data_IF_706065389942
#
_entry.id   IF_706065389942
#
_cell.length_a   1.000
_cell.length_b   1.000
_cell.length_c   1.000
_cell.angle_alpha   90.00
_cell.angle_beta   90.00
_cell.angle_gamma   90.00
#
_symmetry.space_group_name_H-M   'P 1'
#
loop_
_entity.id
_entity.type
_entity.pdbx_description
1 polymer ?
#
# COMPACT_ATOMS: atom_id res chain seq x y z
N UNK A 1 20.54 -51.60 -2.43
CA UNK A 1 21.52 -52.26 -1.42
C UNK A 1 21.11 -50.71 -0.09
N UNK A 2 19.92 -51.19 0.86
CA UNK A 2 20.46 -51.62 2.10
C UNK A 2 21.16 -50.75 3.09
N UNK A 3 20.67 -50.02 4.10
CA UNK A 3 21.19 -49.35 4.97
C UNK A 3 20.73 -49.30 5.65
N UNK A 4 20.22 -49.49 6.68
CA UNK A 4 19.57 -49.73 7.52
C UNK A 4 20.86 -49.35 9.07
N UNK A 5 20.21 -48.16 9.63
CA UNK A 5 21.07 -48.58 11.33
C UNK A 5 19.86 -47.83 11.86
N UNK A 6 19.03 -48.04 12.82
CA UNK A 6 19.12 -48.54 14.63
C UNK A 6 19.81 -47.26 15.19
N UNK A 7 18.05 -46.89 15.70
CA UNK A 7 17.79 -46.72 17.40
C UNK A 7 19.26 -46.84 18.40
N UNK A 8 19.11 -45.54 18.83
CA UNK A 8 19.67 -45.52 20.67
C UNK A 8 18.21 -44.52 21.29
N UNK A 9 18.00 -45.09 21.95
CA UNK A 9 16.75 -45.16 23.19
C UNK A 9 17.80 -44.52 23.64
N UNK A 10 17.57 -43.37 24.59
CA UNK A 10 18.24 -42.70 25.78
C UNK A 10 17.17 -42.22 26.44
N UNK A 11 17.05 -42.84 27.54
CA UNK A 11 16.11 -42.37 28.66
C UNK A 11 16.52 -41.76 29.76
N UNK A 12 16.29 -40.29 29.96
CA UNK A 12 16.95 -40.05 31.04
C UNK A 12 15.86 -39.36 31.92
N UNK A 13 16.09 -39.57 33.29
CA UNK A 13 15.11 -39.59 34.29
C UNK A 13 14.36 -38.23 35.15
N UNK A 14 13.67 -38.42 35.63
CA UNK A 14 13.03 -36.72 35.79
C UNK A 14 13.62 -36.51 37.53
N UNK A 15 14.00 -35.16 37.64
CA UNK A 15 14.11 -34.69 38.79
C UNK A 15 13.29 -33.79 39.01
N UNK A 16 11.88 -33.56 40.09
CA UNK A 16 11.59 -32.78 40.56
C UNK A 16 12.10 -32.01 41.42
N UNK A 17 12.09 -30.85 40.76
CA UNK A 17 12.42 -29.35 41.70
C UNK A 17 11.18 -28.57 41.94
N UNK A 18 11.05 -28.43 43.31
CA UNK A 18 9.80 -27.95 43.48
C UNK A 18 10.96 -26.60 43.55
N UNK A 19 10.64 -25.58 42.77
CA UNK A 19 11.20 -23.90 43.17
C UNK A 19 9.69 -23.28 43.30
N UNK A 20 9.36 -22.67 44.36
CA UNK A 20 9.08 -21.56 44.90
C UNK A 20 8.39 -20.18 43.96
N UNK A 21 6.87 -20.37 43.71
CA UNK A 21 6.06 -19.20 43.51
C UNK A 21 6.32 -18.15 43.78
N UNK A 22 7.43 -17.24 43.09
CA UNK A 22 7.58 -16.14 43.45
C UNK A 22 6.49 -14.90 43.09
N UNK A 23 5.97 -14.87 43.47
CA UNK A 23 4.92 -13.45 43.36
C UNK A 23 5.07 -12.39 42.64
N UNK A 24 4.92 -12.50 41.49
CA UNK A 24 5.07 -11.28 40.25
C UNK A 24 3.85 -10.72 40.28
N UNK A 25 4.10 -9.16 39.87
CA UNK A 25 2.92 -8.44 40.07
C UNK A 25 2.31 -9.24 39.18
N UNK A 26 1.17 -8.65 38.85
CA UNK A 26 0.00 -8.90 37.76
C UNK A 26 -0.41 -7.36 36.84
N UNK A 27 0.68 -6.93 36.90
CA UNK A 27 0.37 -5.37 35.82
C UNK A 27 1.40 -4.90 34.53
N UNK A 28 1.69 -5.94 34.00
CA UNK A 28 2.41 -5.59 33.34
C UNK A 28 1.59 -5.20 31.77
N UNK A 29 1.05 -4.40 30.94
CA UNK A 29 0.49 -5.02 29.54
C UNK A 29 1.30 -5.69 28.75
N UNK A 30 0.27 -6.41 28.15
CA UNK A 30 1.10 -7.28 27.40
C UNK A 30 1.95 -6.38 26.25
N UNK A 31 3.16 -6.81 26.22
CA UNK A 31 4.06 -6.15 25.54
C UNK A 31 3.43 -6.22 23.58
N UNK A 32 2.86 -4.65 23.16
CA UNK A 32 2.54 -4.71 21.73
C UNK A 32 3.34 -5.67 21.19
N UNK A 33 3.16 -6.20 20.08
CA UNK A 33 3.28 -6.76 19.03
C UNK A 33 4.20 -5.87 18.36
N UNK A 34 5.78 -6.13 18.12
CA UNK A 34 6.55 -5.27 17.51
C UNK A 34 5.68 -4.89 16.07
N UNK A 35 5.83 -3.59 15.86
CA UNK A 35 4.88 -3.05 15.29
C UNK A 35 5.73 -2.88 13.74
N UNK A 36 5.05 -3.67 12.37
CA UNK A 36 5.69 -3.26 10.99
C UNK A 36 6.62 -2.46 10.74
N UNK A 37 7.70 -2.51 10.17
CA UNK A 37 8.28 -1.22 9.72
C UNK A 37 6.82 -0.09 8.86
N UNK A 38 6.08 -0.85 8.06
CA UNK A 38 5.14 -0.04 7.45
C UNK A 38 4.12 0.74 8.56
N UNK A 39 3.89 0.26 9.81
CA UNK A 39 3.33 0.67 10.82
C UNK A 39 4.35 1.86 11.15
N UNK A 40 5.33 1.96 11.50
CA UNK A 40 6.13 3.18 12.17
C UNK A 40 6.42 4.33 11.09
N UNK A 41 6.83 3.63 9.40
CA UNK A 41 6.30 4.63 8.57
C UNK A 41 5.18 5.46 8.90
N UNK A 42 3.98 4.75 8.36
CA UNK A 42 2.79 5.52 8.92
C UNK A 42 2.44 6.09 9.99
N UNK A 43 3.30 6.01 10.92
CA UNK A 43 3.16 6.99 12.66
C UNK A 43 3.67 8.05 12.17
N UNK A 44 5.05 7.48 11.84
CA UNK A 44 5.97 8.90 12.03
C UNK A 44 5.74 10.27 10.97
N UNK A 45 5.00 9.46 9.66
CA UNK A 45 4.42 9.83 8.75
C UNK A 45 3.04 11.29 8.95
N UNK A 46 2.05 10.43 9.93
CA UNK A 46 1.25 11.57 10.51
C UNK A 46 1.66 12.35 11.42
N UNK A 47 2.69 12.71 11.72
CA UNK A 47 3.12 14.23 12.14
C UNK A 47 3.85 14.82 11.68
N UNK A 48 4.17 14.84 9.92
CA UNK A 48 4.85 15.27 9.37
C UNK A 48 4.00 16.65 9.09
N UNK A 49 4.61 17.91 9.28
CA UNK A 49 3.55 19.07 8.70
C UNK A 49 3.04 19.06 6.73
N UNK A 50 4.40 18.63 6.33
CA UNK A 50 4.76 18.61 4.92
C UNK A 50 5.50 17.28 5.00
N UNK A 51 4.40 16.94 3.52
CA UNK A 51 5.20 15.10 3.33
C UNK A 51 6.01 15.40 1.94
N UNK A 52 7.16 14.22 2.37
CA UNK A 52 8.09 14.54 0.73
C UNK A 52 7.85 13.78 -0.25
N UNK A 53 8.63 14.08 -1.51
CA UNK A 53 8.76 13.10 -2.70
C UNK A 53 8.94 11.47 -2.57
N UNK A 54 10.04 11.29 -1.09
CA UNK A 54 10.49 10.52 -0.87
C UNK A 54 9.53 9.53 -0.08
N UNK A 55 8.35 10.16 0.66
CA UNK A 55 7.52 9.88 1.96
C UNK A 55 6.60 9.15 1.10
N UNK A 56 6.09 10.40 -0.42
CA UNK A 56 4.71 9.83 -1.38
C UNK A 56 5.03 8.78 -2.24
N UNK A 57 6.57 8.70 -2.58
CA UNK A 57 7.40 6.97 -3.44
C UNK A 57 7.18 6.00 -2.45
N UNK A 58 7.56 6.38 -1.26
CA UNK A 58 7.08 4.82 0.01
C UNK A 58 5.80 4.66 0.12
N UNK A 59 5.08 5.53 0.61
CA UNK A 59 3.59 5.11 0.38
C UNK A 59 2.84 4.66 -0.63
N UNK A 60 3.37 5.30 -1.87
CA UNK A 60 2.77 4.06 -2.71
C UNK A 60 3.53 3.03 -3.07
N UNK A 61 4.65 2.76 -2.71
CA UNK A 61 5.69 1.62 -3.16
C UNK A 61 4.60 0.41 -2.38
N UNK A 62 4.20 1.13 -0.87
CA UNK A 62 3.10 -0.09 -0.46
C UNK A 62 2.24 -0.15 -0.61
N UNK A 63 1.11 0.57 -1.15
CA UNK A 63 0.20 0.58 -2.25
C UNK A 63 0.32 -0.35 -2.79
N UNK A 64 0.93 -0.04 -3.89
CA UNK A 64 1.20 -0.62 -5.17
C UNK A 64 1.50 -2.52 -5.23
N UNK A 65 2.22 -2.40 -3.87
CA UNK A 65 3.20 -3.79 -3.58
C UNK A 65 2.29 -4.81 -2.59
N UNK A 66 0.90 -4.02 -2.44
CA UNK A 66 0.22 -4.17 -1.37
C UNK A 66 0.79 -4.96 -0.26
N UNK A 67 1.79 -4.26 0.09
CA UNK A 67 2.59 -4.44 1.53
C UNK A 67 3.26 -5.55 1.81
N UNK A 68 4.10 -5.49 0.51
CA UNK A 68 4.73 -6.84 0.62
C UNK A 68 6.38 -6.28 0.15
N UNK A 69 6.31 -5.05 -0.11
CA UNK A 69 7.48 -4.51 -0.16
C UNK A 69 7.68 -3.04 0.67
N UNK A 70 8.93 -3.17 1.34
CA UNK A 70 9.15 -1.91 2.58
C UNK A 70 10.38 -1.50 2.23
N UNK A 71 10.34 -1.07 1.07
CA UNK A 71 11.76 -0.35 0.36
C UNK A 71 11.75 0.65 1.05
N UNK A 72 12.58 0.76 1.86
CA UNK A 72 13.15 2.71 2.65
C UNK A 72 13.98 3.51 1.76
N UNK A 73 14.50 2.67 0.46
CA UNK A 73 15.49 3.83 -0.29
C UNK A 73 14.23 4.45 -1.50
N UNK A 74 14.67 6.19 -1.67
CA UNK A 74 14.01 6.23 -2.72
C UNK A 74 14.16 6.20 -3.90
N UNK A 75 15.65 5.69 -4.16
CA UNK A 75 16.08 5.17 -5.53
C UNK A 75 14.94 4.03 -6.14
N UNK A 76 15.13 3.14 -5.07
CA UNK A 76 14.45 1.78 -4.57
C UNK A 76 12.81 1.97 -5.27
N UNK A 77 12.11 2.83 -4.10
CA UNK A 77 10.74 3.35 -4.81
C UNK A 77 10.02 3.84 -5.98
N UNK A 78 11.29 4.58 -6.53
CA UNK A 78 11.40 5.08 -7.99
C UNK A 78 11.48 4.07 -8.53
N UNK A 79 12.45 3.30 -8.65
CA UNK A 79 12.32 2.22 -9.62
C UNK A 79 11.49 1.06 -9.60
N UNK A 80 11.09 1.07 -8.17
CA UNK A 80 9.91 -0.37 -8.52
C UNK A 80 8.41 0.42 -9.34
N UNK A 81 8.28 1.54 -9.06
CA UNK A 81 7.00 2.89 -9.50
C UNK A 81 7.06 2.68 -10.53
N UNK A 82 8.41 2.92 -11.21
CA UNK A 82 8.91 3.06 -12.56
C UNK A 82 8.34 1.32 -12.93
N UNK A 83 8.57 0.36 -13.20
CA UNK A 83 8.64 -0.67 -13.48
C UNK A 83 6.64 -1.18 -13.47
N UNK A 84 6.24 -0.34 -12.74
CA UNK A 84 4.28 -0.86 -12.68
C UNK A 84 3.96 0.71 -13.53
N UNK A 85 4.77 0.94 -14.41
CA UNK A 85 4.14 2.35 -15.19
C UNK A 85 3.98 3.79 -14.23
N UNK A 86 4.11 3.86 -12.67
CA UNK A 86 3.09 4.63 -11.79
C UNK A 86 3.71 5.93 -11.97
N UNK A 87 4.85 6.16 -12.03
CA UNK A 87 6.22 7.19 -12.33
C UNK A 87 5.26 8.33 -13.20
N UNK A 88 5.23 9.45 -12.79
CA UNK A 88 5.11 10.84 -14.16
C UNK A 88 6.44 11.83 -13.63
N UNK A 89 6.48 12.61 -14.30
CA UNK A 89 7.62 13.43 -14.89
C UNK A 89 8.07 14.39 -13.35
N UNK A 90 7.09 14.60 -12.65
CA UNK A 90 7.14 15.00 -11.37
C UNK A 90 8.08 14.19 -10.76
N UNK A 91 7.74 12.98 -10.28
CA UNK A 91 8.69 12.31 -9.67
C UNK A 91 9.67 11.52 -10.15
N UNK A 92 9.83 11.40 -11.26
CA UNK A 92 11.21 10.91 -12.14
C UNK A 92 12.36 12.06 -11.98
N UNK A 93 11.70 13.49 -11.60
CA UNK A 93 12.83 14.62 -11.55
C UNK A 93 12.74 15.33 -9.97
N UNK A 94 12.00 14.64 -9.08
CA UNK A 94 12.06 15.16 -7.61
C UNK A 94 13.47 14.67 -6.75
N UNK A 95 13.62 15.38 -5.96
CA UNK A 95 14.89 15.47 -4.89
C UNK A 95 13.88 14.64 -4.13
N UNK A 96 14.57 13.99 -2.60
CA UNK A 96 13.98 13.04 -1.90
C UNK A 96 12.91 13.97 -0.76
N UNK A 97 13.53 15.22 -0.39
CA UNK A 97 13.14 16.11 0.39
C UNK A 97 12.29 17.04 -0.74
N UNK A 98 12.11 17.35 -1.72
CA UNK A 98 10.86 18.18 -2.30
C UNK A 98 9.27 17.68 -2.07
N UNK A 99 8.84 19.01 -1.98
CA UNK A 99 7.67 18.49 -1.30
C UNK A 99 6.40 18.20 -2.41
N UNK A 100 5.73 17.35 -1.41
CA UNK A 100 4.55 16.60 -2.24
C UNK A 100 3.35 17.13 -2.55
N UNK A 101 3.00 17.84 -3.78
CA UNK A 101 1.80 18.64 -4.23
C UNK A 101 0.76 17.76 -4.54
N UNK A 102 -0.90 18.08 -4.09
CA UNK A 102 -1.81 17.48 -4.60
C UNK A 102 -1.98 16.78 -5.68
N UNK A 103 -1.58 17.45 -6.63
CA UNK A 103 -1.91 17.53 -8.08
C UNK A 103 -1.17 16.18 -8.94
N UNK A 104 0.20 16.58 -8.27
CA UNK A 104 1.08 15.09 -8.66
C UNK A 104 1.51 13.85 -8.02
N UNK A 105 0.55 13.99 -6.65
CA UNK A 105 0.14 12.41 -6.30
C UNK A 105 -1.02 11.95 -6.68
N UNK A 106 -1.99 12.92 -6.33
CA UNK A 106 -3.50 12.17 -8.23
C UNK A 106 -2.77 12.08 -9.16
N UNK A 107 -1.98 12.50 -10.05
CA UNK A 107 -1.77 11.64 -10.96
C UNK A 107 -0.94 10.76 -10.84
N UNK A 108 -0.01 10.40 -9.68
CA UNK A 108 0.65 8.90 -9.38
C UNK A 108 -0.69 8.48 -8.61
N UNK A 109 -1.62 8.49 -7.59
CA UNK A 109 -2.43 7.34 -7.52
C UNK A 109 -3.56 7.18 -8.78
N UNK A 110 -4.11 8.01 -9.43
CA UNK A 110 -4.43 7.71 -10.87
C UNK A 110 -3.81 6.58 -11.54
N UNK A 111 -2.55 6.84 -11.67
CA UNK A 111 -1.58 5.91 -12.52
C UNK A 111 -1.80 4.14 -11.62
N UNK A 112 -1.39 4.28 -10.19
CA UNK A 112 -1.37 3.17 -9.16
C UNK A 112 -3.02 2.39 -9.12
N UNK A 113 -3.91 3.25 -9.11
CA UNK A 113 -5.06 2.53 -9.38
C UNK A 113 -5.66 2.06 -10.88
N UNK A 114 -4.70 2.60 -11.50
CA UNK A 114 -5.68 2.47 -12.81
C UNK A 114 -6.55 3.14 -13.47
N UNK A 115 -6.77 4.07 -12.79
CA UNK A 115 -8.07 4.92 -12.42
C UNK A 115 -7.97 5.66 -14.20
N UNK A 116 -9.17 5.22 -15.01
CA UNK A 116 -9.01 5.70 -16.25
C UNK A 116 -9.94 7.38 -16.63
N UNK A 117 -10.34 7.83 -15.25
CA UNK A 117 -10.92 9.12 -15.38
C UNK A 117 -12.30 9.39 -16.54
N UNK A 118 -12.20 10.39 -16.56
CA UNK A 118 -13.46 11.25 -18.06
C UNK A 118 -12.51 11.29 -18.86
N UNK A 119 -13.08 10.93 -20.19
CA UNK A 119 -12.83 11.55 -21.09
C UNK A 119 -11.76 12.70 -21.72
N UNK A 120 -11.59 13.37 -21.34
CA UNK A 120 -10.08 14.26 -21.00
C UNK A 120 -9.06 13.18 -20.75
N UNK A 121 -8.99 12.99 -19.40
CA UNK A 121 -8.12 12.23 -19.09
C UNK A 121 -7.90 10.89 -19.88
N UNK A 122 -8.37 10.28 -20.45
CA UNK A 122 -8.53 9.33 -21.50
C UNK A 122 -7.15 9.75 -22.85
N UNK A 123 -7.53 10.87 -23.16
CA UNK A 123 -7.32 11.58 -24.29
C UNK A 123 -5.70 12.59 -24.20
N UNK A 124 -5.52 13.18 -22.85
CA UNK A 124 -4.51 13.66 -22.29
C UNK A 124 -3.82 12.98 -21.37
N UNK A 125 -3.83 11.87 -20.76
CA UNK A 125 -3.53 11.39 -19.60
C UNK A 125 -3.85 12.00 -18.63
N UNK A 126 -3.54 11.15 -17.14
CA UNK A 126 -3.63 11.94 -16.07
C UNK A 126 -2.57 13.22 -15.73
N UNK A 127 -3.07 14.72 -16.29
CA UNK A 127 -2.18 15.80 -16.08
C UNK A 127 -2.63 16.11 -14.33
N UNK A 128 -1.92 17.00 -13.67
CA UNK A 128 -2.51 16.86 -12.18
C UNK A 128 -3.23 17.39 -12.05
N UNK A 129 -4.08 18.54 -12.99
CA UNK A 129 -5.34 19.29 -12.17
C UNK A 129 -6.22 18.68 -12.75
N UNK A 130 -6.25 17.31 -13.98
CA UNK A 130 -7.85 16.49 -13.95
C UNK A 130 -7.75 15.50 -13.14
N UNK A 131 -6.48 14.81 -12.70
CA UNK A 131 -6.45 13.67 -11.65
C UNK A 131 -6.52 14.13 -10.00
N UNK A 132 -6.07 15.14 -10.11
CA UNK A 132 -6.79 15.70 -8.83
C UNK A 132 -8.66 15.74 -9.00
N UNK A 133 -9.22 16.40 -9.89
CA UNK A 133 -10.75 16.43 -9.77
C UNK A 133 -11.04 15.37 -9.49
N UNK A 134 -10.90 13.69 -10.38
CA UNK A 134 -11.16 12.55 -9.89
C UNK A 134 -11.20 12.09 -8.90
N UNK A 135 -9.84 12.16 -8.63
CA UNK A 135 -9.51 11.69 -7.18
C UNK A 135 -10.55 12.36 -5.93
N UNK A 136 -10.85 13.52 -6.36
CA UNK A 136 -12.08 14.62 -5.11
C UNK A 136 -13.06 13.95 -5.59
N UNK A 137 -13.58 13.42 -6.71
CA UNK A 137 -15.06 12.97 -7.68
C UNK A 137 -14.95 11.54 -6.71
N UNK A 138 -13.95 10.83 -6.47
CA UNK A 138 -13.66 9.54 -6.16
C UNK A 138 -13.36 9.48 -4.74
N UNK A 139 -13.93 10.61 -4.08
CA UNK A 139 -13.32 10.40 -2.61
C UNK A 139 -11.79 10.38 -1.95
N UNK A 140 -11.08 10.26 -2.34
CA UNK A 140 -9.79 9.86 -2.41
C UNK A 140 -8.79 10.59 -1.97
N UNK A 141 -9.37 11.82 -2.20
CA UNK A 141 -8.79 13.18 -1.58
C UNK A 141 -9.38 14.54 -1.26
N UNK A 142 -9.30 15.28 -0.50
CA UNK A 142 -9.94 16.44 -0.20
C UNK A 142 -9.69 17.51 -0.78
N UNK A 143 -10.55 18.30 -1.40
CA UNK A 143 -10.79 19.14 -2.05
C UNK A 143 -9.83 20.51 -1.78
N UNK A 144 -8.72 21.02 -2.28
CA UNK A 144 -7.62 21.44 -2.39
C UNK A 144 -7.30 22.59 -3.56
N UNK A 145 -6.39 23.36 -3.91
CA UNK A 145 -5.48 23.82 -5.30
C UNK A 145 -4.03 22.21 -5.26
N UNK A 146 -4.26 22.18 -6.84
CA UNK A 146 -3.15 21.08 -7.32
C UNK A 146 -1.86 21.47 -6.78
N UNK A 147 -1.24 22.88 -6.70
CA UNK A 147 -0.13 23.10 -6.09
C UNK A 147 0.02 22.83 -4.36
N UNK A 148 -1.00 22.97 -3.67
CA UNK A 148 -0.89 22.74 -2.38
C UNK A 148 -0.40 21.52 -1.79
N UNK A 149 0.86 21.82 -0.99
CA UNK A 149 1.43 20.41 -0.69
C UNK A 149 0.45 19.51 0.17
N UNK A 150 0.89 18.95 0.41
CA UNK A 150 -0.22 17.56 1.33
C UNK A 150 0.66 17.42 2.99
N UNK A 151 0.11 17.12 3.85
CA UNK A 151 0.51 17.16 4.72
C UNK A 151 0.67 15.72 5.15
N UNK A 152 1.55 15.53 5.88
CA UNK A 152 1.75 13.62 6.33
C UNK A 152 0.93 12.72 6.63
N UNK A 153 -0.06 13.41 7.61
CA UNK A 153 -1.32 13.11 7.87
C UNK A 153 -2.19 12.47 7.13
N UNK A 154 -2.76 14.06 5.86
CA UNK A 154 -3.57 13.83 5.01
C UNK A 154 -2.61 12.94 4.04
N UNK A 155 -1.23 12.48 3.20
CA UNK A 155 -0.99 11.18 2.89
C UNK A 155 -1.48 9.82 3.27
N UNK A 156 -1.23 9.78 5.14
CA UNK A 156 -1.65 8.64 5.28
C UNK A 156 -3.43 8.29 5.10
N UNK A 157 -4.25 9.11 4.89
CA UNK A 157 -5.75 9.30 5.12
C UNK A 157 -5.90 9.03 3.49
N UNK A 158 -5.04 9.40 2.40
CA UNK A 158 -5.52 9.18 1.19
C UNK A 158 -4.48 7.83 0.92
N UNK A 159 -3.34 7.55 1.36
CA UNK A 159 -3.25 6.35 1.39
C UNK A 159 -4.32 4.70 1.90
N UNK A 160 -4.99 4.99 2.80
CA UNK A 160 -5.95 4.44 3.56
C UNK A 160 -7.33 4.38 2.85
N UNK A 161 -8.09 5.19 1.75
CA UNK A 161 -8.68 5.54 1.22
C UNK A 161 -8.82 5.04 -0.18
N UNK A 162 -7.58 4.84 -0.99
CA UNK A 162 -6.96 4.28 -1.96
C UNK A 162 -6.83 3.16 -2.07
N UNK A 163 -6.42 2.29 -0.30
CA UNK A 163 -6.68 0.65 -0.28
C UNK A 163 -7.72 0.27 -0.45
N UNK A 164 -8.56 0.99 0.33
CA UNK A 164 -10.15 0.63 0.14
C UNK A 164 -10.82 0.61 -1.44
N UNK A 165 -10.49 1.84 -2.14
CA UNK A 165 -10.96 1.66 -3.23
C UNK A 165 -10.55 0.59 -4.10
N UNK A 166 -9.34 0.35 -4.05
CA UNK A 166 -8.60 -0.86 -4.83
C UNK A 166 -8.80 -2.10 -4.23
N UNK A 167 -9.65 -2.44 -3.24
CA UNK A 167 -9.93 -3.61 -2.47
C UNK A 167 -11.54 -4.00 -3.02
N UNK A 168 -12.40 -2.67 -3.21
CA UNK A 168 -13.53 -2.35 -3.88
C UNK A 168 -13.75 -2.52 -5.28
N UNK A 169 -12.51 -2.13 -5.66
CA UNK A 169 -12.97 -2.76 -7.32
C UNK A 169 -12.41 -4.10 -7.86
N UNK A 170 -11.51 -4.66 -6.95
CA UNK A 170 -10.60 -5.95 -6.58
C UNK A 170 -12.19 -6.96 -6.43
N UNK A 171 -12.91 -6.85 -5.68
CA UNK A 171 -14.35 -7.23 -5.69
C UNK A 171 -15.28 -7.40 -6.40
N UNK A 172 -15.29 -6.61 -7.44
CA UNK A 172 -16.30 -5.96 -8.21
C UNK A 172 -16.25 -7.10 -9.83
N UNK A 173 -14.99 -6.87 -9.96
CA UNK A 173 -14.20 -7.56 -11.23
C UNK A 173 -14.63 -9.19 -11.11
N UNK A 174 -15.00 -9.94 -9.98
CA UNK A 174 -15.27 -10.91 -10.22
C UNK A 174 -17.20 -11.60 -10.30
N UNK A 175 -17.66 -10.35 -10.26
CA UNK A 175 -19.31 -10.40 -10.54
C UNK A 175 -19.62 -10.24 -11.87
N UNK A 176 -18.73 -9.08 -12.68
CA UNK A 176 -19.35 -8.44 -14.02
C UNK A 176 -18.55 -10.22 -15.12
N UNK A 177 -17.56 -10.60 -14.87
CA UNK A 177 -17.38 -12.11 -15.49
C UNK A 177 -18.39 -12.82 -15.37
N UNK A 178 -18.96 -13.36 -14.50
CA UNK A 178 -20.74 -14.45 -13.84
C UNK A 178 -21.64 -13.68 -14.63
N UNK A 179 -22.06 -12.16 -14.75
CA UNK A 179 -23.07 -11.99 -15.27
C UNK A 179 -23.07 -11.51 -16.77
N UNK A 180 -22.44 -12.05 -17.49
CA UNK A 180 -21.96 -12.08 -18.94
C UNK A 180 -22.87 -12.86 -19.61
N UNK A 181 -24.29 -13.12 -19.92
CA UNK A 181 -24.99 -14.28 -20.49
C UNK A 181 -24.27 -15.20 -21.57
N UNK A 182 -23.75 -15.82 -21.87
CA UNK A 182 -23.20 -16.42 -23.04
C UNK A 182 -24.05 -16.22 -24.32
N UNK A 183 -24.02 -14.88 -24.60
CA UNK A 183 -25.07 -14.83 -26.19
C UNK A 183 -25.30 -16.01 -26.98
N UNK A 184 -26.12 -16.51 -27.01
CA UNK A 184 -26.51 -17.65 -28.10
C UNK A 184 -26.23 -17.26 -29.10
N UNK A 185 -25.02 -17.79 -29.85
CA UNK A 185 -25.32 -17.08 -31.73
C UNK A 185 -26.85 -17.91 -31.98
N UNK A 186 -27.78 -17.00 -31.97
CA UNK A 186 -28.87 -17.12 -32.98
C UNK A 186 -28.76 -17.07 -34.44
N UNK A 187 -28.29 -18.25 -34.92
CA UNK A 187 -28.39 -18.58 -36.30
C UNK A 187 -29.74 -18.24 -37.26
N UNK A 188 -29.41 -17.15 -37.80
CA UNK A 188 -30.53 -17.25 -38.68
C UNK A 188 -30.84 -17.91 -40.27
N UNK A 189 -31.73 -18.40 -40.10
CA UNK A 189 -31.88 -19.10 -41.55
C UNK A 189 -31.83 -18.35 -43.20
#
# INVERSE_FOLDING_TARGET
MRGRWLMALAVVVATAGLASAADSPPDSPPASPPASSDARFFGELAYKDIATAADAARALTILVSEGTRTDEDFAECKAYLRSRSVVNHWLSDSKRDDPADKGHLAALLCRALGIKGGLWMRLLGPLPRLALHECIYLNLMIAGAEYEHVGGGELVGIIDRADRFRLKEAGRRPQELQGRPSGAAEKKP
#
